data_IF_761184964919
#
_entry.id   IF_761184964919
#
_cell.length_a   1.000
_cell.length_b   1.000
_cell.length_c   1.000
_cell.angle_alpha   90.00
_cell.angle_beta   90.00
_cell.angle_gamma   90.00
#
_symmetry.space_group_name_H-M   'P 1'
#
loop_
_entity.id
_entity.type
_entity.pdbx_description
1 polymer ?
#
# COMPACT_ATOMS: atom_id res chain seq x y z
N UNK A 1 9.33 -9.88 12.24
CA UNK A 1 8.45 -9.22 13.63
C UNK A 1 8.85 -7.73 12.74
N UNK A 2 8.52 -6.78 12.51
CA UNK A 2 8.45 -5.59 11.43
C UNK A 2 8.46 -4.48 12.85
N UNK A 3 8.11 -4.51 13.54
CA UNK A 3 7.80 -3.54 14.76
C UNK A 3 8.14 -4.43 16.11
N UNK A 4 9.18 -4.51 16.24
CA UNK A 4 9.53 -4.20 18.05
C UNK A 4 10.72 -2.67 18.09
N UNK A 5 9.54 -1.79 17.20
CA UNK A 5 10.26 -0.48 17.55
C UNK A 5 9.69 0.13 19.48
N UNK A 6 10.84 1.17 19.87
CA UNK A 6 10.37 1.77 20.95
C UNK A 6 10.25 3.05 19.99
N UNK A 7 8.92 3.48 19.15
CA UNK A 7 8.53 4.76 18.42
C UNK A 7 8.72 6.12 19.17
N UNK A 8 10.12 6.81 19.55
CA UNK A 8 10.42 7.78 19.89
C UNK A 8 9.57 9.18 19.40
N UNK A 9 9.08 9.20 18.63
CA UNK A 9 8.17 10.03 17.42
C UNK A 9 7.08 10.17 17.01
N UNK A 10 6.96 8.90 17.21
CA UNK A 10 5.17 8.95 16.83
C UNK A 10 4.64 8.83 18.27
N UNK A 11 2.94 9.58 18.14
CA UNK A 11 2.65 9.93 19.01
C UNK A 11 2.23 8.23 20.10
N UNK A 12 1.88 8.52 21.29
CA UNK A 12 1.95 7.19 22.12
C UNK A 12 0.21 7.32 22.20
N UNK A 13 -0.35 5.94 21.17
CA UNK A 13 -1.78 5.59 21.35
C UNK A 13 -2.68 5.40 22.72
N UNK A 14 -3.70 5.65 22.70
CA UNK A 14 -4.09 4.84 24.00
C UNK A 14 -4.58 3.53 23.15
N UNK A 15 -4.44 2.62 23.99
CA UNK A 15 -4.31 1.13 24.10
C UNK A 15 -5.62 0.27 24.93
N UNK A 16 -6.87 -0.58 24.51
CA UNK A 16 -7.54 -1.20 25.25
C UNK A 16 -7.49 -2.34 25.05
N UNK A 17 -7.11 -2.85 25.72
CA UNK A 17 -7.22 -4.41 26.33
C UNK A 17 -8.13 -5.00 26.20
N UNK A 18 -8.90 -5.84 25.33
CA UNK A 18 -10.32 -6.45 25.50
C UNK A 18 -9.74 -7.92 26.37
N UNK A 19 -8.66 -8.70 25.28
CA UNK A 19 -8.66 -9.68 26.28
C UNK A 19 -6.98 -10.48 25.37
N UNK A 20 -6.08 -11.61 25.86
CA UNK A 20 -4.83 -12.18 25.46
C UNK A 20 -5.42 -12.48 23.85
N UNK A 21 -5.99 -11.86 23.11
CA UNK A 21 -6.62 -12.45 21.63
C UNK A 21 -6.92 -11.11 21.27
N UNK A 22 -7.10 -10.21 21.99
CA UNK A 22 -7.63 -8.82 21.32
C UNK A 22 -7.56 -7.38 21.94
N UNK A 23 -6.81 -6.64 20.99
CA UNK A 23 -6.73 -5.14 21.59
C UNK A 23 -6.81 -4.10 20.49
N UNK A 24 -6.98 -2.89 20.78
CA UNK A 24 -7.33 -1.60 20.09
C UNK A 24 -6.99 -0.47 20.55
N UNK A 25 -6.51 0.56 19.53
CA UNK A 25 -6.32 1.65 19.40
C UNK A 25 -7.35 2.56 18.40
N UNK A 26 -7.55 4.06 18.44
CA UNK A 26 -8.54 4.34 17.79
C UNK A 26 -8.86 4.06 16.65
N UNK A 27 -7.61 3.71 16.04
CA UNK A 27 -7.97 3.46 14.11
C UNK A 27 -7.24 2.13 13.85
N UNK A 28 -6.61 1.33 14.67
CA UNK A 28 -6.53 -0.46 14.79
C UNK A 28 -6.56 -1.52 15.78
N UNK A 29 -6.89 -2.28 14.98
CA UNK A 29 -7.05 -3.49 15.71
C UNK A 29 -6.05 -4.43 15.76
N UNK A 30 -5.68 -5.37 16.99
CA UNK A 30 -4.63 -6.18 16.94
C UNK A 30 -5.56 -7.57 17.49
N UNK A 31 -5.23 -8.63 16.68
CA UNK A 31 -5.63 -9.78 16.77
C UNK A 31 -4.76 -10.86 17.03
N UNK A 32 -4.51 -11.33 17.74
CA UNK A 32 -3.91 -12.85 17.93
C UNK A 32 -4.51 -13.77 17.28
N UNK A 33 -4.25 -14.46 16.11
CA UNK A 33 -4.58 -15.39 14.95
C UNK A 33 -3.38 -16.58 15.02
N UNK A 34 -3.21 -17.43 15.64
CA UNK A 34 -2.12 -18.17 15.12
C UNK A 34 -1.80 -19.27 13.82
N UNK A 35 -3.22 -19.59 13.72
CA UNK A 35 -3.50 -20.40 12.26
C UNK A 35 -3.29 -19.14 11.07
N UNK A 36 -3.24 -17.66 11.19
CA UNK A 36 -2.93 -16.83 10.34
C UNK A 36 -1.68 -16.98 9.37
N UNK A 37 -1.94 -18.12 8.44
CA UNK A 37 -0.63 -18.29 7.90
C UNK A 37 0.27 -17.25 7.48
N UNK A 38 1.74 -17.03 7.92
CA UNK A 38 3.07 -16.26 7.14
C UNK A 38 3.25 -17.40 6.43
N UNK A 39 2.89 -17.39 5.03
CA UNK A 39 2.83 -18.08 4.01
C UNK A 39 4.20 -17.50 3.37
N UNK A 40 5.45 -18.06 3.56
CA UNK A 40 6.69 -18.17 3.55
C UNK A 40 6.37 -19.77 2.37
N UNK A 41 5.86 -18.91 1.24
CA UNK A 41 6.16 -19.91 0.41
C UNK A 41 4.90 -20.86 -0.04
N UNK A 42 3.70 -21.19 -0.61
CA UNK A 42 3.41 -22.34 -1.59
C UNK A 42 1.75 -21.76 -1.54
N UNK A 43 0.64 -20.94 -0.82
CA UNK A 43 -0.58 -20.58 -1.19
C UNK A 43 -1.50 -19.65 -1.42
N UNK A 44 -0.36 -18.90 -2.36
CA UNK A 44 -0.83 -17.64 -3.06
C UNK A 44 -2.39 -16.93 -2.08
N UNK A 45 -3.22 -16.14 -2.77
CA UNK A 45 -4.14 -15.23 -2.14
C UNK A 45 -4.83 -16.42 -1.33
N UNK A 46 -5.39 -17.81 -1.16
CA UNK A 46 -5.65 -18.61 -0.56
C UNK A 46 -4.89 -19.33 0.77
N UNK A 47 -3.55 -19.09 0.94
CA UNK A 47 -2.46 -18.93 1.82
C UNK A 47 -3.43 -18.50 3.00
N UNK A 48 -3.95 -17.59 3.08
CA UNK A 48 -4.07 -16.53 4.52
C UNK A 48 -5.53 -16.97 4.94
N UNK A 49 -5.48 -17.02 6.42
CA UNK A 49 -6.71 -17.72 7.12
C UNK A 49 -7.56 -16.46 7.67
N UNK A 50 -7.98 -15.25 5.94
CA UNK A 50 -9.05 -14.22 6.37
C UNK A 50 -10.13 -14.81 7.12
N UNK A 51 -11.13 -15.43 6.55
CA UNK A 51 -12.24 -16.26 7.39
C UNK A 51 -12.27 -16.24 8.96
N UNK A 52 -10.97 -16.77 9.51
CA UNK A 52 -10.82 -17.00 11.14
C UNK A 52 -10.78 -15.64 11.19
N UNK A 53 -9.45 -14.86 10.83
CA UNK A 53 -9.33 -13.46 11.70
C UNK A 53 -10.66 -12.93 11.52
N UNK A 54 -11.59 -12.48 10.35
CA UNK A 54 -12.25 -11.65 10.28
C UNK A 54 -13.89 -12.04 10.89
N UNK A 55 -14.00 -13.25 11.54
CA UNK A 55 -15.20 -13.62 12.17
C UNK A 55 -14.49 -13.94 13.20
N UNK A 56 -13.18 -13.23 13.98
CA UNK A 56 -12.55 -12.96 14.96
C UNK A 56 -12.78 -11.19 15.54
N UNK A 57 -12.98 -10.57 14.43
CA UNK A 57 -12.97 -9.27 14.24
C UNK A 57 -14.36 -9.04 14.76
N UNK A 58 -15.39 -9.68 14.15
CA UNK A 58 -16.26 -9.54 14.35
C UNK A 58 -17.34 -9.52 15.35
N UNK A 59 -16.34 -10.77 16.40
CA UNK A 59 -16.65 -11.10 17.65
C UNK A 59 -17.26 -9.54 18.26
N UNK A 60 -15.89 -8.37 18.52
CA UNK A 60 -15.91 -7.85 18.93
C UNK A 60 -15.85 -6.07 18.51
N UNK A 61 -15.88 -6.23 17.38
CA UNK A 61 -16.22 -5.25 16.54
C UNK A 61 -17.14 -5.00 15.80
N UNK A 62 -18.07 -3.87 15.50
CA UNK A 62 -19.26 -4.05 14.68
C UNK A 62 -19.38 -4.07 13.21
N UNK A 63 -20.39 -4.42 13.02
CA UNK A 63 -20.55 -4.77 11.33
C UNK A 63 -20.88 -3.45 11.06
N UNK A 64 -19.89 -2.70 10.22
CA UNK A 64 -19.80 -1.21 9.79
C UNK A 64 -18.90 -1.00 8.84
N UNK A 65 -18.38 -2.08 8.70
CA UNK A 65 -16.77 -1.86 7.69
C UNK A 65 -17.04 -2.60 6.36
N UNK A 66 -16.65 -1.70 5.35
CA UNK A 66 -16.32 -1.71 3.68
C UNK A 66 -15.44 -3.02 3.87
N UNK A 67 -14.32 -2.93 4.35
CA UNK A 67 -12.86 -3.88 4.25
C UNK A 67 -12.17 -3.69 5.03
N UNK A 68 -12.07 -5.06 5.59
CA UNK A 68 -11.02 -5.31 6.48
C UNK A 68 -9.50 -5.53 6.06
N UNK A 69 -8.37 -4.76 6.00
CA UNK A 69 -7.03 -4.59 5.99
C UNK A 69 -6.12 -5.48 6.77
N UNK A 70 -5.65 -6.96 6.62
CA UNK A 70 -5.18 -7.75 7.22
C UNK A 70 -3.44 -7.56 6.50
N UNK A 71 -2.73 -7.20 7.99
CA UNK A 71 -1.64 -7.33 8.00
C UNK A 71 -0.80 -7.88 8.93
N UNK A 72 0.09 -9.06 8.88
CA UNK A 72 0.42 -9.73 9.31
C UNK A 72 1.70 -8.74 10.19
N UNK A 73 2.19 -9.55 11.26
CA UNK A 73 3.68 -9.18 12.05
C UNK A 73 4.74 -9.54 11.38
N UNK A 74 4.85 -10.35 10.31
CA UNK A 74 5.83 -10.84 9.86
C UNK A 74 5.72 -10.49 8.23
N UNK A 75 6.78 -10.68 7.60
CA UNK A 75 7.26 -9.78 6.29
C UNK A 75 7.60 -10.43 4.96
N UNK A 76 6.84 -11.97 4.98
CA UNK A 76 7.13 -12.48 4.35
C UNK A 76 5.89 -13.11 3.53
N UNK A 77 4.74 -12.47 2.51
CA UNK A 77 3.85 -13.30 2.03
C UNK A 77 4.45 -13.48 0.65
N UNK A 78 4.62 -14.56 0.06
CA UNK A 78 4.75 -15.04 -0.89
C UNK A 78 5.60 -14.03 -1.99
N UNK A 79 5.13 -13.54 -3.78
CA UNK A 79 5.80 -13.08 -4.38
C UNK A 79 5.31 -11.70 -5.13
N UNK A 80 4.14 -11.33 -3.90
CA UNK A 80 3.31 -10.38 -3.90
C UNK A 80 3.38 -9.32 -2.87
N UNK A 81 3.04 -8.11 -2.88
CA UNK A 81 3.34 -6.50 -1.90
C UNK A 81 2.06 -6.72 -0.88
N UNK A 82 0.61 -6.94 -1.96
CA UNK A 82 -0.60 -6.85 -1.27
C UNK A 82 -1.67 -7.73 -1.99
N UNK A 83 -3.02 -7.56 -2.36
CA UNK A 83 -4.15 -8.14 -2.73
C UNK A 83 -5.10 -7.64 -1.89
N UNK A 84 -6.47 -7.72 -2.75
CA UNK A 84 -8.01 -7.50 -2.25
C UNK A 84 -8.30 -8.31 -3.08
N UNK A 85 -9.36 -9.20 -2.04
CA UNK A 85 -10.67 -9.98 -2.21
C UNK A 85 -12.08 -9.33 -2.44
N UNK A 86 -12.94 -9.19 -3.49
CA UNK A 86 -14.48 -9.46 -3.33
C UNK A 86 -15.37 -10.31 -2.29
N UNK A 87 -14.96 -9.89 -1.00
CA UNK A 87 -16.38 -10.58 -0.31
C UNK A 87 -17.81 -11.01 -1.18
N UNK A 88 -18.10 -9.81 -1.54
CA UNK A 88 -19.35 -9.61 -2.25
C UNK A 88 -18.90 -8.01 -3.14
N UNK A 89 -20.30 -8.57 -4.23
CA UNK A 89 -20.63 -7.85 -5.04
C UNK A 89 -22.15 -7.19 -6.04
N UNK A 90 -22.82 -5.72 -5.19
CA UNK A 90 -23.78 -5.73 -5.93
C UNK A 90 -23.61 -5.22 -6.78
N UNK A 91 -22.72 -4.46 -7.55
CA UNK A 91 -22.86 -3.75 -8.60
C UNK A 91 -22.64 -4.41 -10.36
N UNK A 92 -23.27 -4.40 -11.02
CA UNK A 92 -23.32 -4.61 -12.27
C UNK A 92 -22.57 -3.69 -13.22
N UNK A 93 -22.30 -4.52 -14.39
CA UNK A 93 -21.62 -3.58 -15.36
C UNK A 93 -20.27 -3.65 -15.32
N UNK A 94 -19.51 -3.98 -14.43
CA UNK A 94 -17.87 -3.80 -14.33
C UNK A 94 -17.15 -5.46 -14.93
N UNK A 95 -18.12 -6.01 -15.39
CA UNK A 95 -17.59 -7.45 -15.93
C UNK A 95 -17.31 -8.44 -14.81
N UNK A 96 -18.13 -7.97 -13.73
CA UNK A 96 -17.60 -9.25 -12.15
C UNK A 96 -19.27 -9.30 -11.70
N UNK A 97 -19.39 -10.48 -11.86
CA UNK A 97 -20.84 -11.22 -11.15
C UNK A 97 -21.12 -10.52 -9.81
N UNK A 98 -22.44 -10.41 -9.78
CA UNK A 98 -23.08 -10.65 -8.53
C UNK A 98 -22.76 -11.81 -7.44
N UNK A 99 -22.70 -11.43 -6.41
CA UNK A 99 -22.33 -12.32 -5.03
C UNK A 99 -22.91 -12.03 -4.08
N UNK A 100 -22.74 -12.41 -2.88
CA UNK A 100 -22.85 -12.36 -1.33
C UNK A 100 -22.29 -13.28 -0.94
N UNK A 101 -20.95 -12.97 -0.13
CA UNK A 101 -19.97 -14.35 0.83
C UNK A 101 -20.32 -13.18 1.92
N UNK A 102 -20.90 -11.97 2.74
CA UNK A 102 -20.15 -11.56 4.16
C UNK A 102 -20.56 -12.23 5.26
N UNK A 103 -21.36 -13.28 5.28
CA UNK A 103 -22.27 -14.25 5.93
C UNK A 103 -20.26 -15.03 6.03
N UNK A 104 -19.80 -15.59 5.26
CA UNK A 104 -18.56 -16.30 5.61
C UNK A 104 -17.48 -16.12 6.32
N UNK A 105 -17.56 -14.90 6.60
CA UNK A 105 -16.42 -13.66 7.07
C UNK A 105 -16.91 -13.11 8.57
N UNK A 106 -18.10 -13.86 9.02
CA UNK A 106 -19.06 -13.24 10.25
C UNK A 106 -19.66 -12.22 9.80
N UNK A 107 -19.69 -11.03 8.48
CA UNK A 107 -20.27 -10.24 8.52
C UNK A 107 -22.04 -10.37 8.43
N UNK A 108 -22.52 -9.25 8.83
CA UNK A 108 -23.89 -9.38 8.74
C UNK A 108 -24.64 -8.80 7.28
N UNK A 109 -23.22 -8.08 6.57
CA UNK A 109 -23.63 -8.19 5.06
C UNK A 109 -23.25 -6.64 4.56
N UNK A 110 -22.44 -5.91 5.65
CA UNK A 110 -21.51 -4.95 5.38
C UNK A 110 -20.10 -4.55 4.66
N UNK A 111 -19.71 -5.83 5.11
CA UNK A 111 -17.98 -5.89 4.53
C UNK A 111 -18.01 -6.51 2.90
N UNK A 112 -17.85 -5.49 1.85
CA UNK A 112 -17.41 -5.46 0.64
C UNK A 112 -16.24 -6.40 -0.14
N UNK A 113 -15.19 -6.30 0.89
CA UNK A 113 -13.45 -6.95 0.76
C UNK A 113 -12.95 -6.75 1.79
N UNK A 114 -11.84 -8.20 1.60
CA UNK A 114 -10.78 -8.00 2.53
C UNK A 114 -9.61 -7.64 1.47
N UNK A 115 -8.82 -6.85 2.46
CA UNK A 115 -6.86 -6.93 1.75
C UNK A 115 -5.96 -7.37 2.68
N UNK A 116 -4.72 -7.80 2.19
CA UNK A 116 -4.29 -8.26 2.68
C UNK A 116 -2.58 -7.56 2.11
N UNK A 117 -1.95 -7.51 3.20
CA UNK A 117 -0.58 -6.68 2.91
C UNK A 117 0.47 -7.22 3.42
N UNK A 118 1.69 -6.82 3.02
CA UNK A 118 2.84 -7.54 3.41
C UNK A 118 3.89 -6.33 4.17
N UNK A 119 3.84 -6.41 5.48
CA UNK A 119 4.84 -5.63 6.14
C UNK A 119 4.30 -3.86 6.30
N UNK A 120 5.13 -3.09 5.71
CA UNK A 120 4.61 -1.68 5.72
C UNK A 120 3.84 -1.09 4.15
N UNK A 121 3.41 -1.89 3.57
CA UNK A 121 2.31 -1.73 2.23
C UNK A 121 1.37 -1.29 2.49
N UNK A 122 0.82 -1.66 3.63
CA UNK A 122 -0.46 -1.27 4.31
C UNK A 122 -0.66 0.23 5.04
N UNK A 123 0.93 0.87 4.53
CA UNK A 123 0.83 2.21 5.55
C UNK A 123 0.81 3.24 4.45
N UNK A 124 1.14 2.73 3.27
CA UNK A 124 1.04 3.95 2.18
C UNK A 124 0.34 3.79 1.24
N UNK A 125 -0.12 5.17 0.51
CA UNK A 125 -0.89 5.68 -0.35
C UNK A 125 -1.18 5.11 -1.73
N UNK A 126 0.09 4.83 -2.21
CA UNK A 126 0.11 3.98 -3.61
C UNK A 126 -0.79 2.87 -3.39
N UNK A 127 0.16 1.85 -2.59
CA UNK A 127 -0.67 0.63 -2.47
C UNK A 127 -2.39 0.03 -1.34
N UNK A 128 -2.49 1.32 -0.42
CA UNK A 128 -4.10 1.15 -0.17
C UNK A 128 -4.51 1.79 -1.55
N UNK A 129 -4.49 2.29 -2.25
CA UNK A 129 -5.12 3.30 -3.60
C UNK A 129 -5.46 1.63 -4.50
N UNK A 130 -4.26 1.62 -4.52
CA UNK A 130 -4.38 0.36 -5.47
C UNK A 130 -5.54 -0.93 -5.30
N UNK A 131 -5.03 -1.14 -3.73
CA UNK A 131 -6.28 -2.33 -3.23
C UNK A 131 -7.13 -2.00 -3.60
N UNK A 132 -7.65 -0.94 -2.71
CA UNK A 132 -9.20 -0.50 -2.60
C UNK A 132 -9.76 -0.49 -4.25
N UNK A 133 -9.71 0.37 -5.04
CA UNK A 133 -9.49 0.11 -6.52
C UNK A 133 -10.02 -1.20 -7.09
N UNK A 134 -9.37 -2.55 -6.39
CA UNK A 134 -9.65 -3.74 -7.26
C UNK A 134 -11.21 -4.11 -7.08
N UNK A 135 -11.43 -3.62 -5.57
CA UNK A 135 -13.55 -3.71 -5.28
C UNK A 135 -14.39 -3.69 -6.75
N UNK A 136 -14.10 -2.44 -7.20
CA UNK A 136 -14.74 -2.04 -8.58
C UNK A 136 -13.94 -2.96 -9.69
N UNK A 137 -12.55 -2.87 -9.76
CA UNK A 137 -11.66 -3.50 -10.32
C UNK A 137 -11.44 -3.04 -12.13
N UNK A 138 -10.70 -3.78 -12.72
CA UNK A 138 -10.25 -2.86 -14.22
C UNK A 138 -10.71 -4.43 -15.19
N UNK A 139 -11.58 -5.54 -14.86
CA UNK A 139 -11.99 -6.31 -15.38
C UNK A 139 -12.70 -6.45 -16.81
N UNK A 140 -13.06 -5.58 -17.14
CA UNK A 140 -13.50 -4.96 -18.33
C UNK A 140 -12.99 -6.07 -19.84
N UNK A 141 -13.67 -6.32 -20.37
CA UNK A 141 -13.48 -7.28 -21.55
C UNK A 141 -12.91 -6.33 -23.04
N UNK A 142 -11.61 -5.98 -22.77
CA UNK A 142 -11.18 -5.34 -23.71
C UNK A 142 -10.91 -5.36 -25.14
N UNK A 143 -11.04 -7.35 -25.41
CA UNK A 143 -10.98 -7.75 -26.41
C UNK A 143 -12.07 -7.45 -27.30
N UNK A 144 -13.38 -6.89 -26.73
CA UNK A 144 -14.65 -7.04 -27.04
C UNK A 144 -14.87 -5.40 -27.21
N UNK A 145 -14.24 -4.71 -26.31
CA UNK A 145 -14.47 -3.26 -26.23
C UNK A 145 -13.56 -2.77 -27.52
N UNK A 146 -12.53 -2.90 -27.97
CA UNK A 146 -11.51 -2.64 -28.38
C UNK A 146 -10.87 -3.11 -29.44
N UNK A 147 -10.66 -4.81 -29.47
CA UNK A 147 -10.08 -6.12 -29.90
C UNK A 147 -8.60 -5.62 -29.85
N UNK A 148 -8.33 -5.34 -28.54
CA UNK A 148 -6.76 -5.44 -28.02
C UNK A 148 -6.58 -6.59 -27.28
N UNK A 149 -5.58 -7.18 -27.46
CA UNK A 149 -5.05 -8.26 -26.63
C UNK A 149 -4.02 -7.70 -25.32
N UNK A 150 -4.48 -7.67 -23.86
CA UNK A 150 -3.52 -7.47 -23.13
C UNK A 150 -2.49 -8.03 -22.66
N UNK A 151 -1.75 -6.70 -22.06
CA UNK A 151 -0.22 -7.69 -21.36
C UNK A 151 -0.07 -6.55 -20.39
N UNK A 152 1.14 -7.19 -19.79
CA UNK A 152 1.59 -6.59 -18.20
C UNK A 152 1.24 -7.34 -17.29
N UNK A 153 0.97 -6.88 -15.53
CA UNK A 153 0.81 -7.39 -14.57
C UNK A 153 -0.53 -7.87 -14.55
N UNK A 154 -1.09 -8.82 -13.94
CA UNK A 154 -2.03 -10.01 -14.01
C UNK A 154 -3.33 -8.67 -15.04
N UNK A 155 -3.55 -9.09 -16.14
CA UNK A 155 -3.58 -8.22 -17.16
C UNK A 155 -5.28 -8.24 -17.34
N UNK A 156 -5.69 -8.92 -16.35
CA UNK A 156 -7.65 -9.82 -17.10
C UNK A 156 -7.80 -8.80 -15.86
N UNK A 157 -6.99 -8.39 -14.52
CA UNK A 157 -7.97 -7.54 -13.47
C UNK A 157 -6.77 -5.82 -13.14
N UNK A 158 -5.98 -5.57 -14.50
CA UNK A 158 -5.86 -4.58 -14.30
C UNK A 158 -5.86 -3.66 -15.85
N UNK A 159 -6.31 -2.32 -15.95
CA UNK A 159 -5.88 -1.64 -16.92
C UNK A 159 -5.09 -1.67 -18.04
N UNK A 160 -5.34 -1.48 -19.30
CA UNK A 160 -4.44 -1.55 -20.16
C UNK A 160 -3.91 -0.08 -20.34
N UNK A 161 -2.64 0.11 -21.21
CA UNK A 161 -2.38 1.18 -21.34
C UNK A 161 -3.24 2.14 -22.28
N UNK A 162 -3.33 3.23 -21.75
CA UNK A 162 -4.24 4.26 -22.25
C UNK A 162 -3.41 5.61 -22.06
N UNK A 163 -4.77 6.62 -22.79
CA UNK A 163 -4.49 8.10 -22.73
C UNK A 163 -5.81 8.19 -21.73
N UNK A 164 -5.55 9.86 -21.58
CA UNK A 164 -7.10 10.25 -21.04
C UNK A 164 -6.76 10.73 -19.36
N UNK A 165 -5.25 10.25 -18.53
CA UNK A 165 -5.39 10.31 -17.09
C UNK A 165 -3.89 9.62 -16.65
N UNK A 166 -4.04 9.38 -15.40
CA UNK A 166 -3.43 8.08 -14.91
C UNK A 166 -4.14 7.30 -14.20
N UNK A 167 -3.51 6.30 -14.35
CA UNK A 167 -4.47 5.14 -13.98
C UNK A 167 -3.46 4.72 -12.11
N UNK A 168 -4.54 4.28 -11.19
CA UNK A 168 -3.61 3.49 -10.01
C UNK A 168 -3.83 2.18 -10.07
N UNK A 169 -4.98 1.47 -10.77
CA UNK A 169 -4.34 0.10 -11.16
C UNK A 169 -4.12 -0.64 -12.48
N UNK A 170 -2.83 0.07 -12.89
CA UNK A 170 -2.42 -0.31 -14.45
C UNK A 170 -1.72 -1.50 -14.47
N UNK A 171 -1.90 -1.86 -15.75
CA UNK A 171 -1.36 -3.49 -15.83
C UNK A 171 0.18 -3.09 -16.30
N UNK A 172 0.58 -2.17 -17.19
CA UNK A 172 1.50 -1.54 -18.04
C UNK A 172 2.26 -0.96 -17.46
N UNK A 173 1.39 0.22 -17.03
CA UNK A 173 2.23 1.21 -15.98
C UNK A 173 1.80 1.18 -14.82
N UNK A 174 3.29 1.87 -13.58
CA UNK A 174 2.47 1.96 -12.24
C UNK A 174 1.83 3.46 -12.03
N UNK A 175 1.10 3.66 -11.33
CA UNK A 175 0.43 4.90 -11.25
C UNK A 175 1.35 6.27 -10.85
N UNK A 176 2.72 6.34 -10.89
CA UNK A 176 3.89 7.26 -10.55
C UNK A 176 3.65 7.20 -12.27
N UNK A 177 3.70 6.96 -13.39
CA UNK A 177 3.56 7.18 -15.08
C UNK A 177 2.03 7.21 -15.54
N UNK A 178 2.27 8.18 -16.15
CA UNK A 178 0.92 8.03 -17.77
C UNK A 178 1.37 8.36 -18.75
N UNK A 179 0.47 8.21 -19.87
CA UNK A 179 1.28 8.97 -21.20
C UNK A 179 0.23 10.41 -21.43
N UNK A 180 1.07 11.43 -22.25
CA UNK A 180 0.97 11.79 -22.39
C UNK A 180 0.88 12.60 -23.99
N UNK A 181 0.07 13.29 -24.57
CA UNK A 181 0.26 13.31 -25.63
C UNK A 181 1.27 14.97 -25.78
N UNK A 182 2.36 14.53 -26.27
CA UNK A 182 3.52 15.09 -26.83
C UNK A 182 3.98 15.23 -28.18
N UNK A 183 3.73 16.71 -28.74
CA UNK A 183 4.91 16.67 -29.97
C UNK A 183 4.21 16.26 -31.19
N UNK A 184 2.74 15.95 -31.34
CA UNK A 184 1.90 14.78 -32.15
C UNK A 184 2.25 13.26 -31.92
N UNK A 185 3.34 12.95 -31.07
CA UNK A 185 3.32 11.53 -30.77
C UNK A 185 2.57 11.43 -29.06
N UNK A 186 3.03 10.59 -28.57
CA UNK A 186 2.70 9.75 -26.87
C UNK A 186 3.81 9.26 -26.33
N UNK A 187 3.97 10.30 -25.05
CA UNK A 187 5.14 9.70 -23.97
C UNK A 187 4.84 9.90 -22.56
N UNK A 188 6.14 8.49 -21.83
CA UNK A 188 5.56 8.57 -20.55
C UNK A 188 5.97 9.50 -19.50
N UNK A 189 5.24 10.46 -18.64
CA UNK A 189 5.38 11.47 -17.67
C UNK A 189 5.03 10.91 -16.52
N UNK A 190 5.72 11.74 -15.23
CA UNK A 190 5.48 11.44 -14.42
C UNK A 190 3.84 11.94 -13.99
N UNK A 191 3.26 11.26 -13.36
CA UNK A 191 1.87 11.39 -12.94
C UNK A 191 1.86 12.65 -12.47
N UNK A 192 0.93 13.94 -12.54
CA UNK A 192 0.97 15.37 -12.14
C UNK A 192 0.05 14.99 -10.07
N UNK A 193 0.85 15.27 -9.88
CA UNK A 193 0.15 15.98 -7.87
C UNK A 193 -0.69 16.75 -8.14
N UNK A 194 -2.85 15.70 -7.74
CA UNK A 194 -2.75 14.50 -7.06
C UNK A 194 -2.86 13.58 -8.03
N UNK A 195 -2.21 12.17 -7.52
CA UNK A 195 -2.05 11.01 -8.71
C UNK A 195 -3.38 10.99 -7.91
N UNK A 196 -4.18 10.54 -9.29
CA UNK A 196 -6.08 10.53 -9.15
C UNK A 196 -6.40 8.99 -9.91
N UNK A 197 -7.09 8.56 -9.66
CA UNK A 197 -8.03 7.40 -10.60
C UNK A 197 -8.74 7.81 -12.13
N UNK A 198 -8.15 7.40 -12.67
CA UNK A 198 -8.38 7.60 -13.90
C UNK A 198 -10.14 7.72 -14.00
N UNK A 199 -10.74 8.51 -14.83
CA UNK A 199 -12.48 8.61 -15.23
C UNK A 199 -13.05 7.71 -15.54
N UNK A 200 -12.35 6.41 -15.84
CA UNK A 200 -12.70 4.94 -16.34
C UNK A 200 -13.12 4.29 -15.09
N UNK A 201 -11.85 4.43 -14.03
CA UNK A 201 -11.92 3.70 -12.63
C UNK A 201 -12.75 4.52 -11.98
N UNK A 202 -12.56 5.66 -11.50
CA UNK A 202 -13.87 6.39 -11.08
C UNK A 202 -15.46 6.35 -11.40
N UNK A 203 -15.72 5.89 -13.05
CA UNK A 203 -16.91 5.60 -13.52
C UNK A 203 -17.14 4.23 -12.71
N UNK A 204 -15.88 3.37 -12.70
CA UNK A 204 -16.24 2.20 -12.18
C UNK A 204 -16.83 2.21 -10.73
N UNK A 205 -16.06 2.61 -9.98
CA UNK A 205 -16.34 3.11 -8.71
C UNK A 205 -17.73 3.93 -8.45
N UNK A 206 -18.65 4.54 -9.12
CA UNK A 206 -19.58 5.03 -9.30
C UNK A 206 -19.57 6.41 -9.09
N UNK A 207 -18.43 7.23 -9.12
CA UNK A 207 -18.45 8.43 -8.24
C UNK A 207 -17.46 9.77 -9.37
N UNK A 208 -18.19 9.01 -10.76
CA UNK A 208 -18.18 9.84 -12.34
C UNK A 208 -18.92 9.43 -13.25
N UNK A 209 -19.89 9.92 -13.35
CA UNK A 209 -21.09 9.71 -14.39
C UNK A 209 -20.75 9.45 -15.65
N UNK A 210 -21.51 8.74 -16.41
CA UNK A 210 -21.00 7.96 -17.69
C UNK A 210 -20.80 9.49 -18.44
N UNK A 211 -21.42 10.46 -18.79
CA UNK A 211 -21.60 11.79 -19.74
C UNK A 211 -20.10 12.66 -19.40
N UNK A 212 -19.59 12.69 -17.97
CA UNK A 212 -17.86 13.04 -17.75
C UNK A 212 -17.34 11.88 -18.10
N UNK A 213 -17.10 10.74 -18.28
CA UNK A 213 -15.86 9.77 -18.55
C UNK A 213 -15.52 10.37 -19.97
N UNK A 214 -14.41 11.07 -20.77
CA UNK A 214 -14.21 11.29 -21.68
C UNK A 214 -13.64 9.92 -22.66
N UNK A 215 -13.73 10.30 -23.83
CA UNK A 215 -13.47 9.54 -24.95
C UNK A 215 -11.64 9.38 -24.62
N UNK A 216 -11.11 8.00 -24.89
CA UNK A 216 -9.76 7.97 -24.20
C UNK A 216 -9.50 7.18 -25.26
N UNK A 217 -7.87 7.06 -25.91
CA UNK A 217 -7.18 6.37 -26.71
C UNK A 217 -6.57 4.99 -26.33
N UNK A 218 -6.95 3.96 -26.13
CA UNK A 218 -6.20 2.66 -25.88
C UNK A 218 -5.42 2.12 -26.99
N UNK A 219 -4.13 1.88 -26.31
CA UNK A 219 -3.18 1.26 -27.21
C UNK A 219 -2.95 0.06 -28.10
N UNK A 220 -2.98 -0.36 -29.13
CA UNK A 220 -3.06 -1.82 -29.63
C UNK A 220 -1.95 -2.90 -29.04
N UNK A 221 -0.39 -2.31 -29.19
CA UNK A 221 0.74 -2.86 -28.64
C UNK A 221 0.33 -2.22 -26.75
N UNK A 222 0.52 -3.59 -26.33
CA UNK A 222 0.40 -3.42 -24.74
C UNK A 222 1.45 -4.48 -24.15
N UNK A 223 2.01 -4.50 -24.89
CA UNK A 223 3.44 -5.34 -24.67
C UNK A 223 5.01 -4.93 -24.37
N UNK A 224 4.88 -3.57 -25.16
CA UNK A 224 5.54 -2.89 -25.81
C UNK A 224 6.90 -2.05 -24.54
N UNK A 225 6.25 -2.13 -23.07
CA UNK A 225 7.43 -1.71 -22.19
C UNK A 225 8.09 -3.26 -21.48
N UNK A 226 7.32 -4.07 -20.54
CA UNK A 226 7.08 -4.97 -20.06
C UNK A 226 6.04 -6.41 -20.20
N UNK A 227 6.03 -7.40 -20.95
CA UNK A 227 4.90 -7.98 -21.14
C UNK A 227 4.51 -9.09 -19.86
N UNK A 228 4.88 -8.59 -18.69
CA UNK A 228 4.48 -9.47 -17.20
C UNK A 228 4.52 -8.74 -15.86
N UNK A 229 4.97 -7.53 -16.37
CA UNK A 229 4.58 -7.23 -14.98
C UNK A 229 4.56 -5.31 -15.27
N UNK A 230 3.71 -4.53 -14.29
CA UNK A 230 3.71 -3.18 -14.21
C UNK A 230 5.15 -2.50 -14.54
N UNK A 231 5.39 -1.37 -14.99
CA UNK A 231 6.58 -0.95 -15.12
C UNK A 231 6.37 0.68 -14.80
N UNK A 232 7.53 1.48 -14.30
CA UNK A 232 7.89 2.79 -14.03
C UNK A 232 9.10 3.17 -15.42
N UNK A 233 8.71 3.60 -16.83
CA UNK A 233 9.47 3.74 -17.78
C UNK A 233 9.74 5.28 -17.44
N UNK A 234 11.21 5.46 -17.91
CA UNK A 234 11.89 6.65 -17.80
C UNK A 234 11.24 7.61 -18.47
N UNK A 235 10.38 8.80 -17.51
CA UNK A 235 10.48 9.89 -18.31
C UNK A 235 10.48 10.04 -19.94
N UNK A 236 9.80 10.65 -20.54
CA UNK A 236 9.83 11.11 -21.96
C UNK A 236 10.33 9.54 -22.90
N UNK A 237 10.49 8.75 -22.53
CA UNK A 237 10.09 7.42 -23.18
C UNK A 237 8.66 7.24 -24.23
N UNK A 238 8.79 7.01 -25.85
CA UNK A 238 7.78 7.19 -26.46
C UNK A 238 7.11 6.11 -26.20
N UNK A 239 5.91 6.38 -26.53
CA UNK A 239 5.03 5.34 -26.55
C UNK A 239 4.69 4.72 -27.93
N UNK A 240 4.72 3.99 -28.28
CA UNK A 240 4.42 3.29 -29.82
C UNK A 240 3.16 2.33 -29.95
N UNK A 241 2.70 2.40 -31.37
CA UNK A 241 1.74 1.63 -31.89
C UNK A 241 0.54 2.42 -32.36
N UNK A 242 -0.56 1.86 -32.72
CA UNK A 242 -1.48 2.28 -33.20
C UNK A 242 -2.78 2.38 -31.90
N UNK A 243 -3.48 3.63 -31.99
CA UNK A 243 -4.46 3.94 -30.67
C UNK A 243 -5.86 3.37 -31.78
N UNK A 244 -6.69 3.02 -30.73
CA UNK A 244 -8.27 2.84 -30.88
C UNK A 244 -8.57 3.93 -29.76
N UNK A 245 -9.82 4.43 -30.05
CA UNK A 245 -10.81 5.36 -29.22
C UNK A 245 -11.65 4.70 -28.61
N UNK A 246 -11.98 4.62 -27.55
CA UNK A 246 -12.94 4.04 -26.92
C UNK A 246 -13.62 5.13 -26.13
N UNK A 247 -15.29 5.42 -26.23
CA UNK A 247 -15.63 5.85 -25.43
C UNK A 247 -16.50 4.78 -24.25
N UNK A 248 -17.01 5.70 -22.78
CA UNK A 248 -18.18 5.11 -22.10
C UNK A 248 -19.48 4.18 -22.51
N UNK A 249 -19.47 4.55 -23.81
CA UNK A 249 -20.96 4.12 -24.69
C UNK A 249 -20.11 2.62 -25.40
N UNK A 250 -19.37 2.36 -25.85
CA UNK A 250 -18.70 0.86 -25.98
C UNK A 250 -18.37 0.09 -24.67
N UNK A 251 -18.34 0.76 -24.00
CA UNK A 251 -18.20 -0.33 -22.48
C UNK A 251 -19.47 -0.40 -22.28
N UNK A 252 -20.08 0.46 -21.55
CA UNK A 252 -21.56 0.00 -21.74
C UNK A 252 -22.55 -0.94 -22.97
N UNK A 253 -22.28 -0.70 -23.82
CA UNK A 253 -22.85 -1.71 -24.99
C UNK A 253 -22.17 -3.06 -24.86
N UNK A 254 -21.03 -3.61 -24.15
CA UNK A 254 -20.71 -4.70 -24.01
C UNK A 254 -21.10 -5.26 -22.73
N UNK A 255 -20.84 -4.23 -21.95
CA UNK A 255 -21.24 -4.71 -20.19
C UNK A 255 -22.13 -4.62 -19.63
N UNK A 256 -22.98 -3.79 -20.13
CA UNK A 256 -24.49 -3.01 -19.65
C UNK A 256 -24.09 -1.61 -18.89
N UNK A 257 -24.71 -0.82 -18.58
CA UNK A 257 -24.91 0.52 -17.78
C UNK A 257 -23.99 0.08 -16.58
N UNK A 258 -23.23 0.67 -16.01
CA UNK A 258 -22.83 0.39 -14.37
C UNK A 258 -24.25 0.87 -13.30
N UNK A 259 -25.12 -0.28 -12.36
CA UNK A 259 -25.97 -0.42 -11.70
C UNK A 259 -25.62 -0.81 -9.92
N UNK A 260 -25.54 -0.04 -9.31
CA UNK A 260 -25.67 -0.74 -7.94
C UNK A 260 -25.06 0.70 -6.81
N UNK A 261 -24.91 0.58 -5.39
CA UNK A 261 -24.20 1.37 -4.86
C UNK A 261 -23.16 1.79 -5.32
N UNK A 262 -23.24 3.45 -5.12
CA UNK A 262 -22.24 4.30 -4.89
C UNK A 262 -21.49 4.82 -3.53
N UNK A 263 -20.29 4.33 -3.21
CA UNK A 263 -19.77 5.31 -1.69
C UNK A 263 -19.49 6.51 -1.46
N UNK A 264 -19.72 6.84 -1.04
CA UNK A 264 -19.58 8.11 -0.75
C UNK A 264 -18.45 8.32 0.51
N UNK A 265 -18.78 7.31 1.16
CA UNK A 265 -17.67 6.78 2.29
C UNK A 265 -17.30 5.56 2.25
N UNK A 266 -15.64 5.19 2.79
CA UNK A 266 -15.09 3.73 2.70
C UNK A 266 -14.59 3.41 4.14
N UNK A 267 -15.37 2.50 4.74
CA UNK A 267 -14.65 2.49 5.95
C UNK A 267 -13.79 1.35 5.97
N UNK A 268 -12.71 1.25 6.66
CA UNK A 268 -11.89 0.08 6.36
C UNK A 268 -10.67 0.26 7.72
N UNK A 269 -11.12 -1.14 8.37
CA UNK A 269 -10.28 -1.40 9.23
C UNK A 269 -9.46 -1.93 9.25
N UNK A 270 -8.40 -1.75 9.63
CA UNK A 270 -6.27 -1.81 10.07
C UNK A 270 -6.58 -2.61 11.11
N UNK A 271 -6.20 -4.02 10.68
CA UNK A 271 -5.96 -5.00 11.39
C UNK A 271 -4.99 -5.32 11.28
N UNK A 272 -3.73 -5.56 12.71
CA UNK A 272 -2.82 -6.35 12.52
C UNK A 272 -2.78 -7.56 13.06
N UNK A 273 -2.25 -8.48 12.43
CA UNK A 273 -2.28 -9.93 12.80
C UNK A 273 -1.19 -10.16 13.61
N UNK A 274 -0.80 -10.94 14.65
CA UNK A 274 -0.04 -11.42 15.24
C UNK A 274 -0.20 -12.92 15.69
N UNK A 275 0.69 -13.43 16.06
CA UNK A 275 0.89 -15.35 15.85
C UNK A 275 0.99 -15.46 16.99
N UNK A 276 1.29 -15.03 18.15
CA UNK A 276 1.85 -15.93 19.43
C UNK A 276 1.16 -14.71 21.03
N UNK A 277 1.26 -13.43 20.60
CA UNK A 277 1.14 -12.77 21.44
C UNK A 277 0.20 -11.25 20.85
N UNK A 278 -0.15 -10.18 22.02
CA UNK A 278 -0.49 -9.22 21.51
C UNK A 278 0.66 -8.23 21.11
N UNK A 279 0.33 -7.44 20.10
CA UNK A 279 1.06 -5.96 19.73
C UNK A 279 1.25 -5.12 21.13
N UNK A 280 2.79 -5.23 21.04
CA UNK A 280 3.17 -4.55 21.84
C UNK A 280 3.17 -2.94 21.78
N UNK A 281 3.08 -1.79 22.88
CA UNK A 281 2.43 -0.56 22.67
C UNK A 281 3.21 0.24 21.46
N UNK A 282 4.25 -0.05 21.52
CA UNK A 282 4.81 1.25 20.43
C UNK A 282 4.33 0.40 18.62
N UNK A 283 3.99 -0.81 19.22
CA UNK A 283 3.38 -1.55 17.23
C UNK A 283 2.12 -1.12 17.14
N UNK A 284 1.29 -0.95 18.36
CA UNK A 284 -0.58 -0.19 18.61
C UNK A 284 0.54 1.20 17.65
N UNK A 285 1.10 2.08 18.61
CA UNK A 285 1.18 3.47 18.20
C UNK A 285 1.46 3.48 16.53
N UNK A 286 2.65 2.64 16.51
CA UNK A 286 2.43 2.64 14.53
C UNK A 286 1.66 2.64 13.54
N UNK A 287 0.87 0.98 13.93
CA UNK A 287 -0.36 1.06 13.30
C UNK A 287 -1.30 1.96 13.53
N UNK A 288 -1.99 2.78 14.47
CA UNK A 288 -2.64 3.59 14.87
C UNK A 288 -2.17 4.82 14.18
N UNK A 289 -1.02 5.11 13.38
CA UNK A 289 -0.70 6.12 13.13
C UNK A 289 -0.81 6.27 11.91
N UNK A 290 -0.34 5.53 11.06
CA UNK A 290 -0.21 4.65 9.38
C UNK A 290 -2.04 4.94 9.14
N UNK A 291 -2.64 4.33 10.00
CA UNK A 291 -4.44 4.46 9.66
C UNK A 291 -5.11 5.48 9.85
N UNK A 292 -4.90 6.56 10.71
CA UNK A 292 -5.06 7.73 10.68
C UNK A 292 -4.31 8.21 9.30
N UNK A 293 -3.32 8.29 9.28
CA UNK A 293 -2.39 8.57 8.04
C UNK A 293 -2.93 8.21 6.49
N UNK A 294 -3.55 7.40 6.67
CA UNK A 294 -4.28 6.91 5.64
C UNK A 294 -5.70 7.31 5.23
N UNK A 295 -6.27 7.56 6.72
CA UNK A 295 -8.12 8.16 6.26
C UNK A 295 -7.25 9.87 6.64
N UNK A 296 -6.73 10.42 6.21
CA UNK A 296 -6.11 11.99 6.05
C UNK A 296 -7.24 13.12 6.01
N UNK A 297 -7.77 12.25 7.25
CA UNK A 297 -9.23 13.34 8.19
C UNK A 297 -8.91 14.98 7.90
N UNK A 298 -7.68 15.56 7.90
CA UNK A 298 -7.75 16.82 7.72
C UNK A 298 -7.42 17.44 6.29
N UNK A 299 -7.09 16.23 5.69
CA UNK A 299 -6.48 17.28 4.05
C UNK A 299 -5.71 17.64 4.26
N UNK A 300 -4.64 17.29 4.82
CA UNK A 300 -3.01 17.95 5.30
C UNK A 300 -2.10 16.99 4.65
N UNK A 301 -2.51 15.68 4.39
CA UNK A 301 -1.65 14.89 4.00
C UNK A 301 -1.02 14.98 2.67
N UNK A 302 0.66 15.41 2.67
CA UNK A 302 1.46 15.46 1.27
C UNK A 302 1.51 14.67 0.73
N UNK A 303 1.15 14.97 -0.82
CA UNK A 303 1.72 13.83 -1.63
C UNK A 303 3.10 12.91 -1.77
N UNK A 304 3.10 12.19 -1.80
CA UNK A 304 4.47 11.33 -1.77
C UNK A 304 4.81 11.73 -3.44
N UNK A 305 6.46 11.32 -3.04
CA UNK A 305 7.02 11.29 -4.48
C UNK A 305 6.89 10.98 -5.96
N UNK A 306 6.10 9.88 -5.82
CA UNK A 306 4.99 9.40 -7.23
C UNK A 306 3.66 10.34 -7.34
N UNK A 307 3.87 11.55 -5.88
CA UNK A 307 2.39 12.10 -6.49
C UNK A 307 1.09 11.36 -5.76
N UNK A 308 1.52 10.21 -5.06
CA UNK A 308 -0.09 9.68 -4.77
C UNK A 308 -0.47 10.29 -3.35
N UNK A 309 -1.49 10.16 -3.19
CA UNK A 309 -2.14 10.75 -1.76
C UNK A 309 -3.18 10.02 -1.56
N UNK A 310 -4.29 10.85 -0.43
CA UNK A 310 -5.21 9.79 0.61
C UNK A 310 -6.11 9.48 -0.52
N UNK A 311 -6.85 8.56 -0.01
CA UNK A 311 -7.80 7.89 -1.18
C UNK A 311 -8.68 9.17 -1.85
N UNK A 312 -9.40 9.94 -0.58
CA UNK A 312 -10.60 11.08 -0.49
C UNK A 312 -9.95 12.02 -2.00
N UNK A 313 -8.89 12.14 -1.89
CA UNK A 313 -7.92 12.55 -2.95
C UNK A 313 -7.90 12.48 -4.16
N UNK A 314 -7.33 10.81 -4.41
CA UNK A 314 -7.27 9.91 -4.97
C UNK A 314 -8.81 9.86 -6.03
N UNK A 315 -9.63 9.71 -5.49
CA UNK A 315 -10.99 9.69 -5.77
C UNK A 315 -11.43 11.18 -6.40
N UNK A 316 -11.07 12.11 -6.75
CA UNK A 316 -11.28 13.48 -6.69
C UNK A 316 -12.09 14.36 -5.76
N UNK A 317 -11.80 13.66 -4.38
CA UNK A 317 -12.55 14.41 -3.17
C UNK A 317 -13.82 13.90 -3.26
N UNK A 318 -14.16 12.48 -3.80
CA UNK A 318 -15.92 12.01 -3.86
C UNK A 318 -15.93 10.98 -2.82
N UNK A 319 -14.90 10.35 -2.09
CA UNK A 319 -15.03 9.27 -1.60
C UNK A 319 -14.31 9.46 0.17
N UNK A 320 -15.06 9.80 1.06
CA UNK A 320 -14.35 9.72 2.58
C UNK A 320 -13.28 8.27 2.67
N UNK A 321 -12.42 8.36 2.93
CA UNK A 321 -11.91 6.79 3.88
C UNK A 321 -11.87 7.51 5.32
N UNK A 322 -12.63 6.48 6.08
CA UNK A 322 -12.71 6.21 7.41
C UNK A 322 -12.11 5.07 7.80
N UNK A 323 -11.35 5.31 8.93
CA UNK A 323 -10.31 3.70 9.70
C UNK A 323 -10.69 3.74 11.17
N UNK A 324 -11.56 4.79 12.35
CA UNK A 324 -12.21 4.54 13.16
C UNK A 324 -12.27 3.31 13.55
N UNK A 325 -11.87 2.65 14.83
CA UNK A 325 -12.13 1.42 15.21
C UNK A 325 -13.79 1.78 16.26
N UNK A 326 -15.02 0.71 15.52
CA UNK A 326 -16.26 0.53 16.89
C UNK A 326 -16.22 -0.56 17.30
N UNK A 327 -15.60 -0.66 18.60
CA UNK A 327 -15.84 -2.04 19.10
C UNK A 327 -17.56 -1.85 19.67
N UNK A 328 -17.94 -2.70 19.91
CA UNK A 328 -19.50 -3.73 20.72
C UNK A 328 -19.63 -3.61 22.17
N UNK A 329 -18.85 -3.70 22.85
CA UNK A 329 -18.84 -3.83 24.17
C UNK A 329 -18.04 -2.64 24.89
N UNK A 330 -17.05 -2.06 24.28
CA UNK A 330 -16.12 -1.29 24.90
C UNK A 330 -16.10 0.13 24.38
N UNK A 331 -15.23 1.19 24.65
CA UNK A 331 -15.25 2.66 24.14
C UNK A 331 -14.55 2.71 23.11
N UNK A 332 -15.48 3.75 22.45
CA UNK A 332 -14.77 4.53 21.62
C UNK A 332 -13.95 5.27 21.43
N UNK A 333 -12.72 5.30 20.80
CA UNK A 333 -11.37 6.34 21.13
C UNK A 333 -11.81 7.08 20.06
N UNK A 334 -11.48 8.61 20.64
CA UNK A 334 -11.37 9.26 19.16
C UNK A 334 -10.56 10.11 19.07
N UNK A 335 -8.97 9.59 19.46
CA UNK A 335 -7.69 10.22 19.58
C UNK A 335 -7.28 10.39 17.64
N UNK A 336 -6.84 11.77 17.63
CA UNK A 336 -5.98 12.40 16.68
C UNK A 336 -4.78 12.69 16.85
N UNK A 337 -4.03 12.25 15.76
CA UNK A 337 -2.73 12.51 15.74
C UNK A 337 -2.31 13.42 14.73
N UNK A 338 -1.07 14.39 14.71
CA UNK A 338 -0.48 14.76 14.01
C UNK A 338 0.11 13.73 12.83
N UNK A 339 -0.34 13.69 11.98
CA UNK A 339 0.29 12.45 10.75
C UNK A 339 0.88 12.67 9.67
N UNK A 340 0.87 14.10 9.27
CA UNK A 340 2.02 14.50 8.28
C UNK A 340 3.32 14.34 8.14
N UNK A 341 4.25 13.69 8.84
CA UNK A 341 5.80 13.63 8.78
C UNK A 341 6.21 12.20 10.08
N UNK A 342 6.04 11.18 10.07
CA UNK A 342 6.75 10.72 10.81
C UNK A 342 7.95 10.53 11.03
N UNK A 343 8.52 10.68 12.45
CA UNK A 343 9.59 10.82 12.67
C UNK A 343 9.87 9.54 13.20
N UNK A 344 11.14 8.83 12.88
CA UNK A 344 11.10 7.72 13.55
C UNK A 344 12.00 7.69 14.45
N UNK A 345 12.13 7.55 16.11
CA UNK A 345 13.27 7.74 16.46
C UNK A 345 14.85 7.31 16.70
N UNK A 346 15.59 7.29 17.55
CA UNK A 346 16.74 6.41 17.57
C UNK A 346 16.39 5.31 17.74
N UNK A 347 15.98 4.26 18.94
CA UNK A 347 15.37 3.47 19.59
C UNK A 347 14.52 2.75 18.62
N UNK A 348 13.69 2.91 17.61
CA UNK A 348 13.03 2.29 16.93
C UNK A 348 13.42 0.76 16.18
N UNK A 349 14.66 0.77 16.65
CA UNK A 349 15.45 -0.10 15.45
C UNK A 349 15.98 -1.79 16.15
N UNK A 350 15.33 -2.08 15.74
CA UNK A 350 15.45 -3.70 16.61
C UNK A 350 17.14 -4.01 16.27
N UNK A 351 17.94 -4.02 17.43
CA UNK A 351 19.16 -4.50 17.84
C UNK A 351 19.77 -3.40 17.52
N UNK A 352 19.36 -2.14 17.04
CA UNK A 352 20.21 -1.14 16.61
C UNK A 352 19.23 0.16 17.58
N UNK A 353 20.26 1.38 17.63
CA UNK A 353 19.90 2.44 18.31
C UNK A 353 20.93 3.60 17.48
N UNK A 354 20.12 4.17 16.74
CA UNK A 354 20.36 5.47 16.08
C UNK A 354 21.10 6.91 17.37
N UNK A 355 22.04 7.43 17.33
CA UNK A 355 22.23 8.83 17.54
C UNK A 355 21.74 9.60 17.74
N UNK A 356 20.61 9.75 16.82
CA UNK A 356 19.71 10.92 16.37
C UNK A 356 18.35 10.32 15.36
N UNK A 357 17.09 10.68 15.48
CA UNK A 357 15.96 10.13 14.47
C UNK A 357 16.06 10.46 13.08
N UNK A 358 15.89 9.04 12.52
CA UNK A 358 16.40 9.29 11.54
C UNK A 358 15.62 9.87 10.53
N UNK A 359 15.49 10.98 9.74
CA UNK A 359 14.87 11.60 9.07
C UNK A 359 14.11 10.61 7.72
N UNK A 360 13.01 11.45 8.05
CA UNK A 360 11.65 10.90 6.90
C UNK A 360 11.53 11.50 5.42
N UNK A 361 12.89 12.67 5.58
CA UNK A 361 12.96 12.99 4.60
C UNK A 361 15.02 13.49 4.22
N UNK A 362 14.97 13.37 3.07
CA UNK A 362 16.51 13.39 2.67
C UNK A 362 16.62 14.28 0.85
N UNK A 363 17.90 14.93 1.05
CA UNK A 363 18.07 15.75 -0.11
C UNK A 363 19.22 15.38 -1.02
N UNK A 364 18.81 15.02 -2.23
CA UNK A 364 19.36 14.76 -3.38
C UNK A 364 20.59 15.33 -3.15
N UNK A 365 21.77 15.10 -3.70
CA UNK A 365 23.50 15.64 -3.41
C UNK A 365 23.77 16.33 -2.35
N UNK A 366 22.93 15.78 -0.88
CA UNK A 366 23.23 16.45 0.13
C UNK A 366 23.79 14.74 1.12
N UNK A 367 24.94 15.42 1.35
CA UNK A 367 25.90 13.88 2.75
C UNK A 367 24.98 13.83 3.77
N UNK A 368 24.11 12.51 4.01
CA UNK A 368 23.77 12.55 6.01
C UNK A 368 24.74 11.60 6.10
N UNK A 369 25.04 11.88 7.33
CA UNK A 369 25.65 10.87 8.59
C UNK A 369 24.44 10.31 9.83
N UNK A 370 24.32 9.13 9.27
CA UNK A 370 23.78 8.11 10.23
C UNK A 370 24.51 7.24 11.16
N UNK A 371 24.64 7.76 12.28
CA UNK A 371 25.54 7.29 13.37
C UNK A 371 24.67 6.27 14.23
N UNK A 372 25.03 5.68 15.18
CA UNK A 372 24.48 4.84 16.04
C UNK A 372 25.48 3.61 16.79
N UNK A 373 24.46 2.75 17.66
CA UNK A 373 25.37 1.87 18.42
C UNK A 373 24.54 0.44 18.24
N UNK A 374 25.33 -0.88 18.17
CA UNK A 374 24.36 -2.07 18.21
C UNK A 374 24.02 -2.35 19.45
N UNK A 375 22.85 -2.72 19.33
CA UNK A 375 21.78 -3.06 21.15
C UNK A 375 21.37 -4.57 20.58
N UNK A 376 21.67 -5.03 19.62
CA UNK A 376 21.32 -6.29 19.22
C UNK A 376 21.67 -7.40 20.64
N UNK A 377 20.96 -7.94 21.52
CA UNK A 377 21.53 -9.05 22.90
C UNK A 377 21.48 -10.22 22.00
N UNK A 378 21.03 -10.59 20.36
CA UNK A 378 21.18 -11.76 20.34
C UNK A 378 23.26 -12.26 19.71
N UNK A 379 23.91 -11.33 19.48
CA UNK A 379 25.05 -11.54 19.44
C UNK A 379 25.82 -10.55 19.42
N UNK A 380 27.34 -10.41 19.06
CA UNK A 380 28.56 -9.21 19.88
C UNK A 380 29.58 -9.10 19.07
N UNK A 381 29.44 -10.14 17.49
CA UNK A 381 30.21 -9.86 16.67
C UNK A 381 29.75 -9.36 15.41
N UNK A 382 29.14 -8.23 15.24
CA UNK A 382 28.24 -7.83 14.15
C UNK A 382 29.59 -6.77 13.70
N UNK A 383 29.80 -6.86 12.54
CA UNK A 383 30.84 -6.38 12.01
C UNK A 383 30.64 -5.14 10.71
N UNK A 384 29.44 -5.29 9.89
CA UNK A 384 28.81 -4.64 9.53
C UNK A 384 27.38 -4.21 9.38
N UNK A 385 26.82 -2.99 9.72
CA UNK A 385 25.45 -2.30 9.32
C UNK A 385 25.12 -2.08 7.44
N UNK A 386 23.99 -2.23 7.19
CA UNK A 386 23.35 -2.53 5.82
C UNK A 386 22.51 -1.56 6.40
N UNK A 387 22.27 -0.08 5.37
CA UNK A 387 20.94 0.40 5.21
C UNK A 387 20.41 0.47 3.85
N UNK A 388 19.56 -0.42 3.89
CA UNK A 388 18.90 -0.46 2.10
C UNK A 388 17.58 0.18 2.00
N UNK A 389 17.45 1.09 1.08
CA UNK A 389 16.20 2.01 0.69
C UNK A 389 15.83 1.35 -0.58
N UNK A 390 14.30 0.93 -0.51
CA UNK A 390 13.68 0.00 -1.18
C UNK A 390 12.31 1.54 -2.09
N UNK A 391 12.61 1.20 -3.12
CA UNK A 391 11.84 2.03 -3.63
C UNK A 391 10.68 0.62 -3.79
N UNK A 392 9.55 1.05 -4.61
CA UNK A 392 8.38 0.30 -4.19
C UNK A 392 8.39 -0.33 -6.10
N UNK A 393 8.36 -1.51 -6.34
CA UNK A 393 8.65 -2.17 -7.45
C UNK A 393 10.46 -2.72 -7.69
N UNK A 394 11.32 -1.94 -7.05
CA UNK A 394 12.76 -2.27 -7.41
C UNK A 394 13.01 -3.87 -6.90
N UNK A 395 13.95 -4.30 -7.58
CA UNK A 395 14.04 -5.35 -7.37
C UNK A 395 15.88 -5.22 -6.81
N UNK A 396 16.56 -4.30 -6.21
CA UNK A 396 17.57 -3.66 -5.98
C UNK A 396 17.40 -2.64 -5.26
N UNK A 397 17.75 -2.61 -3.81
CA UNK A 397 17.69 -1.08 -3.28
C UNK A 397 19.11 -0.63 -3.09
N UNK A 398 18.79 0.82 -3.08
CA UNK A 398 20.30 1.93 -2.71
C UNK A 398 20.52 1.60 -1.61
N UNK A 399 21.81 0.79 -1.51
CA UNK A 399 22.34 0.60 -0.28
C UNK A 399 23.78 1.69 0.17
N UNK A 400 23.64 1.81 1.56
CA UNK A 400 24.45 2.33 2.05
C UNK A 400 25.40 0.86 3.49
N UNK A 401 26.37 1.35 3.42
CA UNK A 401 26.69 0.57 4.51
C UNK A 401 28.18 1.02 5.41
N UNK A 402 28.90 0.57 6.52
CA UNK A 402 29.89 0.83 7.36
C UNK A 402 30.03 -0.36 8.20
N UNK A 403 31.49 -0.22 8.81
CA UNK A 403 32.04 -1.25 9.52
C UNK A 403 31.14 -0.82 10.81
N UNK A 404 31.08 -2.05 11.77
CA UNK A 404 30.97 -1.70 13.43
C UNK A 404 32.28 -1.40 13.62
N UNK A 405 32.36 -0.76 14.97
CA UNK A 405 33.52 -0.79 15.50
C UNK A 405 33.40 -1.82 16.91
N UNK A 406 34.61 -2.05 16.91
CA UNK A 406 34.79 -3.16 18.43
C UNK A 406 33.81 -2.90 19.36
N UNK A 407 33.59 -1.89 20.19
CA UNK A 407 32.64 -1.05 21.12
C UNK A 407 30.69 -1.31 20.48
N UNK A 408 31.12 -1.85 19.35
CA UNK A 408 29.16 -1.93 18.62
C UNK A 408 29.25 0.02 17.48
N UNK A 409 29.89 0.35 18.01
CA UNK A 409 29.31 1.91 17.20
C UNK A 409 29.46 1.92 15.90
N UNK A 410 28.53 2.77 15.15
CA UNK A 410 28.83 2.99 13.45
C UNK A 410 28.10 4.50 13.03
N UNK A 411 28.96 4.51 12.04
CA UNK A 411 28.41 5.73 11.06
C UNK A 411 28.58 5.56 9.51
N UNK A 412 26.87 5.57 8.79
CA UNK A 412 27.00 5.51 7.79
C UNK A 412 27.28 6.82 7.08
N UNK A 413 27.51 7.33 6.11
CA UNK A 413 27.35 8.26 5.24
C UNK A 413 26.32 7.77 3.86
N UNK A 414 25.15 8.77 4.06
CA UNK A 414 24.19 8.71 3.23
C UNK A 414 24.40 9.60 1.98
N UNK A 415 24.30 9.61 0.61
CA UNK A 415 24.08 10.40 0.27
C UNK A 415 23.70 9.76 -1.59
N UNK A 416 22.33 10.39 -1.66
CA UNK A 416 21.65 10.50 -2.55
C UNK A 416 22.09 10.68 -3.78
N UNK A 417 22.06 10.18 -5.15
CA UNK A 417 21.70 11.31 -6.34
C UNK A 417 20.38 11.87 -6.98
N UNK A 418 20.41 12.83 -8.24
CA UNK A 418 18.55 13.12 -8.51
C UNK A 418 18.24 11.76 -9.34
N UNK A 419 19.12 10.98 -9.75
CA UNK A 419 18.20 9.86 -10.26
C UNK A 419 17.99 8.53 -9.43
N UNK A 420 17.80 8.95 -7.90
CA UNK A 420 17.64 8.02 -6.87
C UNK A 420 16.33 8.89 -6.14
N UNK A 421 15.92 9.78 -6.54
CA UNK A 421 14.48 10.56 -5.86
C UNK A 421 13.61 9.79 -5.86
N UNK A 422 12.64 9.50 -4.62
CA UNK A 422 12.05 8.75 -4.40
C UNK A 422 11.21 8.79 -2.78
N UNK A 423 10.34 7.47 -3.26
CA UNK A 423 9.55 7.51 -1.31
C UNK A 423 10.22 5.99 -1.12
N UNK A 424 10.86 5.48 -0.32
CA UNK A 424 11.34 4.48 0.25
C UNK A 424 10.74 3.76 1.66
N UNK A 425 11.12 2.60 1.20
CA UNK A 425 10.87 1.55 2.48
C UNK A 425 12.58 1.52 2.93
N UNK A 426 13.15 2.26 4.19
CA UNK A 426 14.38 1.93 5.02
C UNK A 426 14.18 0.36 5.43
N UNK A 427 15.09 -0.69 5.00
CA UNK A 427 15.34 -1.30 5.74
C UNK A 427 17.07 -1.62 6.38
N UNK A 428 17.47 -2.21 7.49
CA UNK A 428 18.47 -2.15 8.24
C UNK A 428 18.91 -3.70 8.46
N UNK A 429 20.25 -3.64 7.83
CA UNK A 429 20.62 -5.15 8.01
C UNK A 429 21.88 -5.12 8.95
N UNK A 430 22.35 -6.18 9.51
CA UNK A 430 23.21 -6.62 10.67
C UNK A 430 23.90 -7.79 10.43
N UNK A 431 25.30 -7.46 10.00
CA UNK A 431 26.48 -8.49 9.35
C UNK A 431 27.41 -8.82 10.29
N UNK A 432 27.61 -10.00 10.09
CA UNK A 432 28.93 -10.77 10.28
C UNK A 432 29.64 -11.33 10.02
N UNK A 433 31.03 -12.14 10.50
CA UNK A 433 32.15 -12.66 9.61
C UNK A 433 31.31 -14.03 8.84
N UNK A 434 31.13 -14.43 7.78
CA UNK A 434 30.58 -15.52 7.27
C UNK A 434 29.06 -15.68 7.04
N UNK A 435 28.68 -14.56 7.36
CA UNK A 435 27.23 -14.48 7.33
C UNK A 435 26.15 -14.36 6.26
N UNK A 436 26.97 -13.78 5.50
CA UNK A 436 26.29 -13.97 3.95
C UNK A 436 24.82 -13.33 3.69
N UNK A 437 24.20 -13.24 2.89
CA UNK A 437 22.72 -12.80 2.85
C UNK A 437 21.83 -13.01 3.61
N UNK A 438 21.23 -11.66 4.42
CA UNK A 438 20.40 -11.23 5.78
C UNK A 438 19.04 -11.27 5.98
N UNK A 439 18.35 -11.41 6.35
CA UNK A 439 16.83 -11.05 6.38
C UNK A 439 17.05 -9.31 7.13
N UNK A 440 16.23 -8.10 6.60
CA UNK A 440 16.39 -7.16 7.48
C UNK A 440 15.95 -7.42 9.17
N UNK A 441 16.45 -6.68 9.83
CA UNK A 441 16.33 -6.50 11.38
C UNK A 441 14.84 -5.35 11.73
N UNK A 442 14.88 -4.32 11.00
CA UNK A 442 13.94 -3.53 10.90
C UNK A 442 13.66 -3.33 9.75
N UNK A 443 12.72 -2.89 9.57
CA UNK A 443 12.18 -2.40 7.85
C UNK A 443 11.18 -0.85 8.34
N UNK A 444 11.07 0.80 7.95
CA UNK A 444 10.05 1.26 7.79
C UNK A 444 9.56 2.12 6.78
N UNK A 445 8.62 2.45 6.71
CA UNK A 445 8.27 3.08 5.63
C UNK A 445 7.47 4.60 6.02
N UNK A 446 7.75 5.58 5.76
CA UNK A 446 8.21 5.99 4.21
C UNK A 446 9.16 7.19 4.18
N UNK A 447 10.32 6.54 3.63
CA UNK A 447 11.21 8.15 3.21
C UNK A 447 11.29 8.57 2.06
N UNK A 448 10.98 9.62 2.26
CA UNK A 448 11.40 10.70 0.72
C UNK A 448 12.49 10.90 0.37
N UNK A 449 13.04 10.78 -0.55
CA UNK A 449 14.26 11.00 -1.59
C UNK A 449 14.42 12.35 -2.26
N UNK A 450 14.19 14.30 -1.96
CA UNK A 450 14.21 14.94 -2.94
C UNK A 450 15.52 16.08 -2.68
#
# INVERSE_FOLDING_TARGET
MYVRTGVGAIPSSQVIHINDQVQYASNVVNLVVPTFDDARISGGMNGFDVVTASRLFYQYFSDNYDVLAFTPESVSVGSFGAFHMNVQNAVTGLNISTFNQAARYGSAGNLQGIEVYTGAFATRYQDSDHEMAHQWGSDFDWTRIAGISRAGHQPTAHAPLWTGGETLIGAVLFGDRRVATSNGGFTIEQTPPPATYHPIERYSMGVLTPDRVPDFAVFANQDQFDSTNATSPTIGTAVQGDILTVSIADLIKVHGPRTGPTPSTWRRATVLISQNRLASQAEMDYWNFFAQRLADRNGAGRPTYGNFVSFWRATAKAVTLQTAVTPLNNPSLDEQLDTDTPMFGPSDWRGVTFATPVPSRLTVNQTVLVSGHITAPDRADFSRIGLGFWLVNATTPVNFSSTISRSGDFSVPIRFTDSQRGAYQLSVYLFWPGSGSQYPRSSLSTITVE
#
